data_IF_798785987406
#
_entry.id   IF_798785987406
#
_cell.length_a   1.000
_cell.length_b   1.000
_cell.length_c   1.000
_cell.angle_alpha   90.00
_cell.angle_beta   90.00
_cell.angle_gamma   90.00
#
_symmetry.space_group_name_H-M   'P 1'
#
loop_
_entity.id
_entity.type
_entity.pdbx_description
1 polymer ?
#
# COMPACT_ATOMS: atom_id res chain seq x y z
N UNK A 1 34.53 2.25 56.97
CA UNK A 1 33.23 2.45 56.71
C UNK A 1 33.16 3.03 54.99
N UNK A 2 33.34 2.13 54.03
CA UNK A 2 34.00 2.41 52.47
C UNK A 2 32.74 2.57 51.90
N UNK A 3 33.54 4.16 51.96
CA UNK A 3 32.03 4.89 50.61
C UNK A 3 32.27 3.98 48.92
N UNK A 4 30.54 2.97 48.58
CA UNK A 4 31.08 2.50 47.63
C UNK A 4 30.39 3.86 46.29
N UNK A 5 30.49 4.22 45.68
CA UNK A 5 30.35 5.18 44.87
C UNK A 5 29.70 4.16 43.96
N UNK A 6 28.41 4.16 43.84
CA UNK A 6 27.70 3.27 42.70
C UNK A 6 28.11 4.45 41.29
N UNK A 7 28.58 3.97 40.47
CA UNK A 7 28.44 4.16 39.12
C UNK A 7 27.82 3.91 38.08
N UNK A 8 26.77 5.03 38.04
CA UNK A 8 25.53 4.79 37.47
C UNK A 8 26.23 4.91 35.84
N UNK A 9 25.89 3.75 35.31
CA UNK A 9 26.45 3.40 33.68
C UNK A 9 25.25 4.06 32.91
N UNK A 10 25.08 4.94 32.86
CA UNK A 10 24.18 4.99 31.96
C UNK A 10 23.76 4.71 30.25
N UNK A 11 23.65 3.59 30.63
CA UNK A 11 22.78 2.78 29.48
C UNK A 11 22.21 4.03 28.43
N UNK A 12 22.92 4.80 27.78
CA UNK A 12 21.64 5.30 26.61
C UNK A 12 20.64 4.23 25.96
N UNK A 13 19.75 3.44 26.89
CA UNK A 13 18.18 2.76 26.43
C UNK A 13 17.67 3.34 25.27
N UNK A 14 18.53 3.76 24.05
CA UNK A 14 17.82 4.62 23.13
C UNK A 14 18.32 3.21 21.92
N UNK A 15 16.86 3.78 20.75
CA UNK A 15 17.32 2.66 19.06
C UNK A 15 18.61 3.15 19.01
N UNK A 16 19.45 2.73 18.08
CA UNK A 16 20.85 3.49 17.78
C UNK A 16 20.26 3.87 16.19
N UNK A 17 20.51 5.02 15.92
CA UNK A 17 20.04 6.28 15.40
C UNK A 17 21.05 6.36 13.98
N UNK A 18 20.70 5.19 13.02
CA UNK A 18 21.18 4.84 11.87
C UNK A 18 20.97 5.07 10.40
N UNK A 19 19.47 5.35 10.36
CA UNK A 19 18.58 5.57 9.14
C UNK A 19 18.94 6.62 8.53
N UNK A 20 19.95 7.37 8.01
CA UNK A 20 19.81 8.85 6.72
C UNK A 20 18.37 9.11 6.49
N UNK A 21 18.68 10.31 6.03
CA UNK A 21 17.16 10.78 4.80
C UNK A 21 17.18 9.96 3.69
N UNK A 22 18.16 9.51 2.66
CA UNK A 22 18.29 8.78 2.04
C UNK A 22 17.55 6.79 2.21
N UNK A 23 17.97 6.22 2.88
CA UNK A 23 17.49 5.26 3.52
C UNK A 23 16.07 5.35 3.84
N UNK A 24 16.05 6.55 4.64
CA UNK A 24 14.29 6.68 4.69
C UNK A 24 13.43 6.98 3.69
N UNK A 25 14.07 7.76 2.67
CA UNK A 25 12.90 8.00 2.09
C UNK A 25 12.72 6.80 1.00
N UNK A 26 13.92 5.81 0.92
CA UNK A 26 14.28 4.17 0.28
C UNK A 26 13.05 3.52 1.09
N UNK A 27 12.86 4.04 2.52
CA UNK A 27 11.89 3.13 3.24
C UNK A 27 10.54 3.07 3.18
N UNK A 28 10.52 4.57 2.85
CA UNK A 28 8.83 5.04 2.32
C UNK A 28 8.23 4.43 1.37
N UNK A 29 9.52 4.68 0.22
CA UNK A 29 9.51 4.22 -1.44
C UNK A 29 8.97 3.08 -1.36
N UNK A 30 9.80 1.99 -1.06
CA UNK A 30 9.75 0.60 -0.67
C UNK A 30 8.37 0.07 -0.05
N UNK A 31 8.07 0.55 0.60
CA UNK A 31 6.75 0.42 1.68
C UNK A 31 5.77 0.66 0.71
N UNK A 32 5.87 1.67 0.13
CA UNK A 32 4.28 2.18 -0.64
C UNK A 32 4.41 1.31 -2.22
N UNK A 33 5.47 0.77 -2.50
CA UNK A 33 5.50 0.21 -3.76
C UNK A 33 4.82 -1.31 -3.22
N UNK A 34 4.12 -1.43 -3.98
CA UNK A 34 3.33 -3.03 -3.72
C UNK A 34 2.77 -3.34 -5.05
N UNK A 35 1.91 -4.56 -4.71
CA UNK A 35 1.36 -5.24 -5.79
C UNK A 35 -0.15 -4.68 -6.44
N UNK A 36 -0.03 -3.14 -5.52
CA UNK A 36 -1.27 -2.88 -5.57
C UNK A 36 -1.14 -2.16 -7.31
N UNK A 37 -0.71 -1.48 -7.79
CA UNK A 37 -0.72 -0.56 -8.23
C UNK A 37 -0.54 -1.74 -9.93
N UNK A 38 -0.20 -2.72 -9.97
CA UNK A 38 -0.31 -4.01 -10.88
C UNK A 38 -1.22 -4.14 -11.27
N UNK A 39 -2.78 -4.47 -9.88
CA UNK A 39 -3.45 -5.07 -9.89
C UNK A 39 -4.87 -3.77 -10.05
N UNK A 40 -5.00 -2.82 -9.46
CA UNK A 40 -6.08 -1.57 -9.36
C UNK A 40 -5.93 -0.87 -10.47
N UNK A 41 -5.02 -0.85 -11.05
CA UNK A 41 -4.92 0.18 -13.11
C UNK A 41 -6.40 -0.07 -13.82
N UNK A 42 -6.05 -1.36 -13.94
CA UNK A 42 -6.77 -2.21 -15.04
C UNK A 42 -8.38 -1.99 -14.27
N UNK A 43 -8.76 -2.25 -13.21
CA UNK A 43 -9.89 -2.13 -12.52
C UNK A 43 -10.23 -0.59 -12.17
N UNK A 44 -9.84 0.12 -12.28
CA UNK A 44 -9.96 1.99 -12.18
C UNK A 44 -10.44 2.26 -13.65
N UNK A 45 -9.19 1.91 -14.76
CA UNK A 45 -9.32 1.83 -16.28
C UNK A 45 -11.02 1.14 -16.68
N UNK A 46 -11.74 -0.16 -15.91
CA UNK A 46 -12.27 -0.19 -16.05
C UNK A 46 -13.85 0.85 -15.75
N UNK A 47 -13.72 1.12 -14.67
CA UNK A 47 -14.54 2.03 -13.48
C UNK A 47 -14.92 3.43 -14.52
N UNK A 48 -14.24 3.80 -14.97
CA UNK A 48 -14.45 5.42 -16.15
C UNK A 48 -13.67 5.47 -16.98
N UNK A 49 -13.54 3.94 -17.63
CA UNK A 49 -13.17 4.13 -19.41
C UNK A 49 -12.58 4.70 -19.76
N UNK A 50 -11.65 5.25 -19.46
CA UNK A 50 -10.95 6.64 -20.78
C UNK A 50 -9.40 7.04 -20.23
N UNK A 51 -8.63 7.04 -20.55
CA UNK A 51 -7.24 7.21 -20.21
C UNK A 51 -6.84 8.70 -19.43
N UNK A 52 -7.49 9.69 -19.59
CA UNK A 52 -7.81 10.78 -18.82
C UNK A 52 -8.03 10.44 -17.50
N UNK A 53 -9.00 10.08 -17.24
CA UNK A 53 -10.06 9.65 -16.26
C UNK A 53 -8.84 9.02 -15.18
N UNK A 54 -8.86 7.99 -15.68
CA UNK A 54 -7.21 6.97 -15.18
C UNK A 54 -6.25 7.60 -14.43
N UNK A 55 -5.55 8.25 -15.21
CA UNK A 55 -4.64 9.75 -14.71
C UNK A 55 -5.80 10.86 -13.71
N UNK A 56 -6.32 11.08 -13.95
CA UNK A 56 -6.95 12.13 -12.64
C UNK A 56 -7.47 11.13 -11.40
N UNK A 57 -7.69 9.83 -11.45
CA UNK A 57 -7.95 9.31 -10.42
C UNK A 57 -6.45 9.32 -9.34
N UNK A 58 -5.25 8.82 -10.40
CA UNK A 58 -3.97 8.91 -10.01
C UNK A 58 -3.16 10.29 -9.19
N UNK A 59 -3.98 11.41 -10.27
CA UNK A 59 -3.22 12.77 -9.48
C UNK A 59 -3.92 12.72 -7.95
N UNK A 60 -5.42 12.87 -8.01
CA UNK A 60 -6.17 12.87 -6.89
C UNK A 60 -5.45 11.93 -5.86
N UNK A 61 -5.21 10.92 -5.68
CA UNK A 61 -4.71 10.27 -4.77
C UNK A 61 -3.20 10.51 -4.59
N UNK A 62 -2.66 10.82 -5.58
CA UNK A 62 -1.14 11.43 -5.38
C UNK A 62 -1.07 12.67 -4.36
N UNK A 63 -2.37 13.60 -4.67
CA UNK A 63 -2.51 15.06 -3.56
C UNK A 63 -2.93 14.50 -2.60
N UNK A 64 -3.68 13.90 -2.68
CA UNK A 64 -4.21 13.18 -0.97
C UNK A 64 -3.21 12.45 -0.21
N UNK A 65 -2.50 11.70 -0.91
CA UNK A 65 -1.80 10.76 -0.19
C UNK A 65 -0.13 12.11 0.22
N UNK A 66 0.01 13.26 -0.66
CA UNK A 66 0.86 13.79 -0.23
C UNK A 66 1.15 14.56 0.75
N UNK A 67 -0.84 15.19 1.12
CA UNK A 67 -1.04 16.29 1.83
C UNK A 67 -0.97 15.59 3.23
N UNK A 68 -1.58 13.78 3.36
CA UNK A 68 -1.47 12.97 4.43
C UNK A 68 -0.03 13.18 4.96
N UNK A 69 0.84 12.85 3.90
CA UNK A 69 2.56 12.16 4.33
C UNK A 69 2.72 13.71 5.47
N UNK A 70 3.05 14.58 4.14
CA UNK A 70 3.20 16.18 4.96
C UNK A 70 2.77 16.73 6.39
N UNK A 71 1.63 16.10 6.38
CA UNK A 71 0.37 16.42 7.78
C UNK A 71 1.08 15.62 9.14
N UNK A 72 1.20 14.50 8.69
CA UNK A 72 2.20 13.07 9.13
C UNK A 72 3.63 13.38 10.10
N UNK A 73 4.43 14.14 8.68
CA UNK A 73 5.59 14.90 8.78
C UNK A 73 5.86 15.53 9.86
N UNK A 74 4.90 16.84 9.93
CA UNK A 74 4.71 17.49 11.14
C UNK A 74 4.63 17.10 12.65
N UNK A 75 3.90 15.92 12.78
CA UNK A 75 3.53 15.24 13.77
C UNK A 75 4.84 14.37 14.24
N UNK A 76 5.33 13.36 13.14
CA UNK A 76 6.23 13.01 13.50
C UNK A 76 7.62 14.04 13.84
N UNK A 77 7.64 14.92 13.35
CA UNK A 77 8.97 15.43 13.70
C UNK A 77 8.76 16.32 15.24
N UNK A 78 7.14 16.65 15.40
CA UNK A 78 7.26 16.97 16.71
C UNK A 78 7.83 15.76 17.88
N UNK A 79 7.26 14.55 17.53
CA UNK A 79 7.30 13.64 18.14
C UNK A 79 7.84 12.39 17.94
N UNK A 80 9.71 12.27 17.56
CA UNK A 80 10.14 11.54 16.83
C UNK A 80 10.34 10.16 17.88
N UNK A 81 9.33 9.50 18.39
CA UNK A 81 9.43 8.63 19.65
C UNK A 81 9.25 7.10 18.56
N UNK A 82 9.79 5.63 18.61
CA UNK A 82 8.92 5.04 18.07
C UNK A 82 7.88 4.65 18.52
N UNK A 83 6.88 4.17 17.90
CA UNK A 83 5.34 3.73 18.01
C UNK A 83 4.39 4.50 16.30
N UNK A 84 5.16 5.18 16.36
CA UNK A 84 4.35 6.34 15.10
C UNK A 84 3.09 6.44 15.25
N UNK A 85 1.89 6.13 14.65
CA UNK A 85 0.25 6.78 14.85
C UNK A 85 -0.22 6.71 16.04
N UNK A 86 -0.11 5.65 16.51
CA UNK A 86 0.15 5.31 18.29
C UNK A 86 -0.14 6.19 19.06
N UNK A 87 1.33 6.69 19.15
CA UNK A 87 2.07 7.68 20.15
C UNK A 87 1.47 8.91 19.81
N UNK A 88 0.99 9.24 18.73
CA UNK A 88 0.15 10.45 17.98
C UNK A 88 -1.30 10.71 19.01
N UNK A 89 -1.85 9.29 18.29
CA UNK A 89 -3.03 9.14 19.12
C UNK A 89 -3.05 9.16 20.56
N UNK A 90 -3.00 8.80 21.02
CA UNK A 90 -2.46 8.40 22.52
C UNK A 90 -1.79 10.26 23.22
N UNK A 91 -0.74 10.76 22.64
CA UNK A 91 -0.64 12.31 23.17
C UNK A 91 -1.60 13.33 22.94
N UNK A 92 -1.92 12.89 22.09
CA UNK A 92 -3.24 14.03 21.40
C UNK A 92 -4.81 14.06 21.77
N UNK A 93 -4.94 12.84 22.30
CA UNK A 93 -6.59 12.32 22.75
C UNK A 93 -6.06 11.92 24.19
N UNK A 94 -6.19 10.39 24.28
CA UNK A 94 -5.80 9.80 25.70
C UNK A 94 -5.19 8.79 25.08
N UNK A 95 -5.19 7.69 26.21
CA UNK A 95 -4.63 5.86 25.93
C UNK A 95 -5.56 5.43 25.61
N UNK A 96 -6.66 5.91 25.46
CA UNK A 96 -8.05 5.12 25.15
C UNK A 96 -7.72 4.74 23.60
N UNK A 97 -7.77 6.26 22.97
CA UNK A 97 -7.44 6.22 21.76
C UNK A 97 -6.04 5.78 20.61
N UNK A 98 -5.31 5.62 21.97
CA UNK A 98 -3.73 5.06 21.03
C UNK A 98 -4.35 3.55 21.37
N UNK A 99 -4.91 2.88 22.21
CA UNK A 99 -5.33 1.59 22.25
C UNK A 99 -6.43 1.17 21.39
N UNK A 100 -7.55 2.05 21.09
CA UNK A 100 -8.09 1.60 20.10
C UNK A 100 -7.74 1.42 18.56
N UNK A 101 -6.86 2.38 18.44
CA UNK A 101 -5.97 2.65 16.70
C UNK A 101 -5.26 1.34 17.16
N UNK A 102 -4.51 0.71 17.88
CA UNK A 102 -4.09 -0.43 18.27
C UNK A 102 -4.35 -1.60 17.96
N UNK A 103 -5.79 -1.58 18.50
CA UNK A 103 -7.02 -2.25 18.03
C UNK A 103 -7.56 -2.96 16.76
N UNK A 104 -7.73 -1.69 15.91
CA UNK A 104 -8.13 -1.79 14.60
C UNK A 104 -7.06 -1.86 13.70
N UNK A 105 -5.63 -1.52 14.17
CA UNK A 105 -4.86 -1.66 13.21
C UNK A 105 -4.09 -3.15 13.68
N UNK A 106 -4.08 -3.58 14.53
CA UNK A 106 -4.34 -5.38 14.45
C UNK A 106 -5.04 -6.52 13.79
N UNK A 107 -6.54 -6.22 14.25
CA UNK A 107 -7.43 -7.09 14.26
C UNK A 107 -8.28 -6.25 12.68
N UNK A 108 -7.97 -5.29 12.28
CA UNK A 108 -8.96 -4.96 10.97
C UNK A 108 -8.11 -4.64 9.92
N UNK A 109 -6.72 -3.73 10.20
CA UNK A 109 -5.85 -2.90 8.92
C UNK A 109 -5.18 -3.93 8.40
N UNK A 110 -4.42 -4.27 9.60
CA UNK A 110 -2.75 -5.23 8.99
C UNK A 110 -3.91 -6.60 8.50
N UNK A 111 -4.60 -7.32 9.55
CA UNK A 111 -5.20 -9.17 8.84
C UNK A 111 -5.83 -8.33 8.39
N UNK A 112 -6.78 -7.43 7.62
CA UNK A 112 -7.31 -7.34 6.27
C UNK A 112 -6.35 -7.07 4.96
N UNK A 113 -5.49 -6.19 5.24
CA UNK A 113 -4.16 -5.89 3.93
C UNK A 113 -3.50 -7.47 3.90
N UNK A 114 -3.04 -8.24 4.62
CA UNK A 114 -2.95 -9.73 4.72
C UNK A 114 -3.52 -10.18 3.86
N UNK A 115 -4.78 -10.50 4.08
CA UNK A 115 -5.61 -11.49 2.99
C UNK A 115 -5.99 -10.57 2.35
N UNK A 116 -6.19 -9.41 1.87
CA UNK A 116 -6.17 -8.79 0.46
C UNK A 116 -4.95 -9.21 -0.07
N UNK A 117 -4.01 -8.91 0.10
CA UNK A 117 -2.61 -9.50 -0.46
C UNK A 117 -2.44 -10.43 -0.99
N UNK A 118 -2.93 -11.40 -0.46
CA UNK A 118 -2.99 -12.85 -0.35
C UNK A 118 -3.76 -13.48 -1.63
N UNK A 119 -4.97 -13.23 -1.39
CA UNK A 119 -6.63 -13.52 -2.68
C UNK A 119 -5.05 -12.63 -3.73
N UNK A 120 -5.04 -11.71 -3.52
CA UNK A 120 -4.20 -10.83 -4.91
C UNK A 120 -2.91 -11.95 -5.79
N UNK A 121 -2.64 -12.81 -5.22
CA UNK A 121 -1.74 -13.43 -5.47
C UNK A 121 -2.22 -14.44 -5.50
N UNK A 122 -3.14 -15.39 -5.55
CA UNK A 122 -4.01 -16.66 -5.52
C UNK A 122 -4.51 -16.13 -6.99
N UNK A 123 -5.12 -14.81 -7.70
CA UNK A 123 -5.58 -14.33 -8.61
C UNK A 123 -4.22 -14.24 -9.64
N UNK A 124 -3.13 -13.24 -9.42
CA UNK A 124 -2.40 -13.52 -10.62
C UNK A 124 -1.78 -14.86 -10.62
N UNK A 125 -1.83 -16.15 -9.65
CA UNK A 125 -1.29 -17.67 -9.97
C UNK A 125 -2.15 -17.79 -10.79
N UNK A 126 -3.92 -18.22 -10.39
CA UNK A 126 -4.93 -18.31 -11.47
C UNK A 126 -4.68 -18.02 -12.99
N UNK A 127 -3.85 -16.98 -13.28
CA UNK A 127 -3.39 -16.71 -14.86
C UNK A 127 -2.47 -17.97 -15.37
N UNK A 128 -1.88 -18.24 -14.56
CA UNK A 128 -0.61 -18.79 -14.86
C UNK A 128 -1.17 -20.78 -14.38
N UNK A 129 -2.14 -20.63 -13.80
CA UNK A 129 -2.63 -22.11 -13.27
C UNK A 129 -4.21 -22.38 -13.47
N UNK A 130 -5.00 -22.22 -13.93
CA UNK A 130 -6.97 -22.19 -14.22
C UNK A 130 -7.21 -22.51 -13.07
N UNK A 131 -6.85 -23.69 -12.46
CA UNK A 131 -7.54 -24.76 -11.57
C UNK A 131 -7.25 -23.68 -9.79
N UNK A 132 -6.64 -22.69 -9.85
CA UNK A 132 -6.23 -21.72 -8.55
C UNK A 132 -7.80 -20.39 -9.34
N UNK A 133 -8.92 -20.33 -9.00
CA UNK A 133 -9.79 -19.49 -9.33
C UNK A 133 -10.98 -19.17 -7.98
N UNK A 134 -11.19 -17.92 -8.30
CA UNK A 134 -12.39 -17.31 -7.46
C UNK A 134 -13.19 -18.34 -7.17
N UNK A 135 -13.53 -18.56 -8.52
CA UNK A 135 -15.34 -19.10 -9.12
C UNK A 135 -14.89 -20.57 -9.06
N UNK A 136 -13.99 -21.33 -8.56
CA UNK A 136 -13.79 -22.52 -8.01
C UNK A 136 -13.86 -23.06 -6.69
N UNK A 137 -15.00 -23.13 -6.38
CA UNK A 137 -14.98 -24.08 -4.78
C UNK A 137 -14.79 -24.71 -4.56
N UNK A 138 -14.52 -25.20 -3.22
CA UNK A 138 -14.21 -26.48 -2.39
C UNK A 138 -15.15 -26.53 -1.92
N UNK A 139 -15.64 -25.38 -0.71
CA UNK A 139 -16.59 -25.60 0.16
C UNK A 139 -17.78 -24.13 -0.47
N UNK A 140 -18.96 -24.47 -1.29
CA UNK A 140 -20.02 -23.82 -1.45
C UNK A 140 -20.08 -22.75 -0.80
N UNK A 141 -20.84 -21.25 -0.92
CA UNK A 141 -21.17 -19.90 -0.25
C UNK A 141 -22.26 -20.98 0.48
N UNK A 142 -22.36 -20.69 1.97
CA UNK A 142 -23.24 -21.03 2.65
C UNK A 142 -23.75 -19.28 3.38
N UNK A 143 -24.81 -19.10 2.99
CA UNK A 143 -25.59 -17.53 3.14
C UNK A 143 -25.75 -17.86 4.62
N UNK A 144 -24.66 -16.82 5.63
CA UNK A 144 -25.18 -16.67 7.09
C UNK A 144 -26.41 -15.11 6.73
N UNK A 145 -27.19 -14.83 6.32
CA UNK A 145 -27.51 -13.53 6.23
C UNK A 145 -28.07 -13.00 5.19
N UNK A 146 -28.14 -12.08 4.77
CA UNK A 146 -29.05 -11.15 3.29
C UNK A 146 -27.41 -10.90 2.50
N UNK A 147 -26.81 -10.35 3.46
CA UNK A 147 -24.95 -9.87 2.91
C UNK A 147 -24.07 -10.73 3.23
N UNK A 148 -24.01 -11.97 3.40
CA UNK A 148 -22.60 -12.70 4.12
C UNK A 148 -22.72 -13.84 3.46
N UNK A 149 -21.60 -14.80 3.12
CA UNK A 149 -21.68 -16.12 3.31
C UNK A 149 -20.12 -16.87 2.99
N UNK A 150 -20.42 -17.90 3.92
CA UNK A 150 -19.11 -18.78 4.07
C UNK A 150 -18.80 -19.63 3.36
N UNK A 151 -17.74 -19.07 2.59
CA UNK A 151 -17.35 -19.96 1.40
C UNK A 151 -15.59 -20.76 1.07
N UNK A 152 -14.84 -21.19 0.59
CA UNK A 152 -13.57 -21.50 0.29
C UNK A 152 -13.93 -21.94 -0.85
N UNK A 153 -13.41 -20.89 -1.95
CA UNK A 153 -12.55 -21.19 -3.22
C UNK A 153 -11.18 -21.89 -2.88
N UNK A 154 -10.41 -22.60 -4.19
CA UNK A 154 -9.36 -22.62 -4.27
C UNK A 154 -8.56 -21.58 -4.10
N UNK A 155 -8.66 -20.36 -4.52
CA UNK A 155 -7.93 -19.21 -4.63
C UNK A 155 -8.10 -18.42 -3.43
N UNK A 156 -8.84 -18.75 -2.36
CA UNK A 156 -8.93 -18.40 -0.76
C UNK A 156 -7.73 -19.52 -0.32
N UNK A 157 -8.31 -20.71 -0.80
CA UNK A 157 -7.27 -21.75 -0.14
C UNK A 157 -6.23 -21.55 -0.46
N UNK A 158 -5.31 -21.18 -1.23
CA UNK A 158 -3.92 -20.80 -1.47
C UNK A 158 -3.71 -19.45 -0.85
N UNK A 159 -4.57 -18.52 -0.86
CA UNK A 159 -4.22 -17.54 -0.06
C UNK A 159 -3.62 -17.84 1.49
N UNK A 160 -4.74 -18.25 2.34
CA UNK A 160 -4.64 -19.17 3.48
C UNK A 160 -3.13 -20.43 3.62
N UNK A 161 -3.35 -20.41 2.65
CA UNK A 161 -1.96 -21.43 2.72
C UNK A 161 -0.75 -20.89 2.48
N UNK A 162 -0.35 -19.43 1.60
CA UNK A 162 0.61 -18.52 1.45
C UNK A 162 0.86 -17.61 2.46
N UNK A 163 -0.43 -17.28 3.21
CA UNK A 163 0.05 -16.72 4.54
C UNK A 163 0.37 -17.73 5.72
N UNK A 164 0.00 -18.70 5.90
CA UNK A 164 0.50 -19.84 6.52
C UNK A 164 2.25 -20.47 6.50
N UNK A 165 2.51 -20.43 5.14
CA UNK A 165 3.90 -20.30 4.73
C UNK A 165 4.84 -19.14 5.56
N UNK A 166 4.28 -17.95 4.89
CA UNK A 166 4.72 -17.21 5.07
C UNK A 166 4.84 -16.55 6.78
N UNK A 167 3.77 -16.58 7.23
CA UNK A 167 4.03 -17.12 8.95
C UNK A 167 4.59 -17.89 9.54
N UNK A 168 5.02 -18.95 8.94
CA UNK A 168 5.68 -19.82 9.63
C UNK A 168 7.58 -19.61 9.34
N UNK A 169 7.86 -18.80 7.62
CA UNK A 169 8.65 -18.04 7.48
C UNK A 169 9.65 -16.90 8.41
N UNK A 170 8.29 -16.06 9.04
CA UNK A 170 8.61 -15.18 9.81
C UNK A 170 9.21 -15.88 11.36
N UNK A 171 8.31 -16.84 11.76
CA UNK A 171 9.42 -17.23 12.91
C UNK A 171 10.44 -18.42 13.03
N UNK A 172 11.12 -18.59 11.52
CA UNK A 172 12.28 -19.04 11.76
C UNK A 172 13.39 -18.20 11.86
N UNK A 173 13.47 -17.26 11.66
CA UNK A 173 14.36 -15.85 11.94
C UNK A 173 14.71 -14.98 10.96
N UNK A 174 15.30 -14.10 11.36
CA UNK A 174 15.04 -13.18 10.23
C UNK A 174 15.98 -13.00 9.21
N UNK A 175 16.98 -13.99 9.18
CA UNK A 175 17.84 -14.35 7.84
C UNK A 175 16.65 -14.41 6.40
N UNK A 176 15.78 -15.77 6.84
CA UNK A 176 14.88 -15.68 6.06
C UNK A 176 13.83 -14.94 5.47
N UNK A 177 13.58 -13.87 6.48
CA UNK A 177 12.52 -12.95 6.11
C UNK A 177 13.33 -11.94 5.31
N UNK A 178 14.58 -11.52 5.89
CA UNK A 178 15.26 -10.22 4.97
C UNK A 178 15.35 -11.31 3.60
N UNK A 179 15.53 -12.10 3.22
CA UNK A 179 16.07 -12.54 1.89
C UNK A 179 14.76 -12.68 1.33
N UNK A 180 13.79 -13.27 1.62
CA UNK A 180 12.53 -12.40 1.21
C UNK A 180 11.95 -11.83 0.85
N UNK A 181 11.89 -10.90 1.42
CA UNK A 181 11.46 -9.05 1.83
C UNK A 181 12.39 -9.06 0.43
N UNK A 182 13.87 -9.02 0.59
CA UNK A 182 14.62 -8.43 -0.23
C UNK A 182 14.73 -8.74 -1.90
N UNK A 183 14.21 -10.49 -1.71
CA UNK A 183 13.96 -10.66 -3.26
C UNK A 183 12.78 -9.98 -3.82
N UNK A 184 11.46 -10.00 -3.19
CA UNK A 184 10.17 -9.79 -3.52
C UNK A 184 10.24 -7.96 -3.77
N UNK A 185 11.06 -7.47 -3.03
CA UNK A 185 11.24 -5.89 -2.89
C UNK A 185 11.97 -5.32 -4.32
N UNK A 186 13.23 -6.37 -4.45
CA UNK A 186 13.98 -6.24 -5.82
C UNK A 186 13.11 -6.49 -7.27
N UNK A 187 12.55 -7.45 -7.32
CA UNK A 187 11.59 -7.99 -8.00
C UNK A 187 10.37 -6.75 -8.51
N UNK A 188 9.47 -6.34 -7.47
CA UNK A 188 8.53 -5.80 -7.81
C UNK A 188 9.12 -4.35 -8.38
N UNK A 189 10.01 -3.73 -7.48
CA UNK A 189 10.20 -2.45 -8.62
C UNK A 189 11.20 -2.47 -9.82
N UNK A 190 11.51 -3.58 -9.61
CA UNK A 190 12.77 -3.80 -11.24
C UNK A 190 11.51 -4.40 -12.19
N UNK A 191 10.41 -4.57 -11.76
CA UNK A 191 9.19 -5.42 -12.90
C UNK A 191 8.31 -3.86 -12.89
N UNK A 192 8.48 -2.60 -12.16
CA UNK A 192 7.24 -1.57 -12.24
C UNK A 192 8.76 -0.97 -13.22
N UNK A 193 10.09 -0.67 -13.22
CA UNK A 193 10.91 0.33 -13.84
C UNK A 193 10.97 -0.09 -15.24
N UNK A 194 11.00 -2.01 -15.71
CA UNK A 194 10.19 -2.50 -16.87
C UNK A 194 9.76 -2.24 -17.43
N UNK A 195 8.75 -1.86 -16.74
CA UNK A 195 7.21 -1.82 -17.27
C UNK A 195 7.23 -0.48 -18.06
N UNK A 196 7.50 0.69 -17.30
CA UNK A 196 7.93 2.07 -17.58
C UNK A 196 8.87 1.96 -19.04
N UNK A 197 10.29 1.44 -18.95
CA UNK A 197 11.04 1.42 -19.79
C UNK A 197 10.40 0.91 -21.40
N UNK A 198 9.63 -0.20 -20.94
CA UNK A 198 9.02 -0.88 -21.95
C UNK A 198 8.28 0.50 -22.65
N UNK A 199 7.12 0.79 -21.49
CA UNK A 199 5.88 1.94 -21.87
C UNK A 199 6.39 2.74 -23.03
N UNK A 200 7.58 3.57 -22.75
CA UNK A 200 8.35 4.99 -22.90
C UNK A 200 9.28 4.40 -24.22
N UNK A 201 10.00 2.94 -23.78
CA UNK A 201 10.48 3.00 -25.51
C UNK A 201 10.57 2.09 -26.42
N UNK A 202 9.49 1.28 -26.11
CA UNK A 202 8.95 0.21 -26.78
C UNK A 202 7.42 0.55 -27.49
N UNK A 203 6.74 1.16 -26.51
CA UNK A 203 5.53 1.07 -26.61
C UNK A 203 5.47 2.53 -27.41
N UNK A 204 6.32 3.40 -27.47
CA UNK A 204 6.18 4.76 -28.19
C UNK A 204 6.55 4.38 -29.37
N UNK A 205 5.07 4.65 -30.26
CA UNK A 205 5.13 5.47 -31.84
C UNK A 205 3.86 5.95 -31.73
N UNK A 206 3.94 6.25 -32.89
CA UNK A 206 3.06 7.75 -33.67
C UNK A 206 1.28 7.09 -33.04
N UNK A 207 1.50 6.41 -33.45
CA UNK A 207 0.42 5.55 -33.78
C UNK A 207 -0.43 5.40 -31.82
N UNK A 208 0.38 4.45 -30.96
CA UNK A 208 -0.25 4.25 -29.66
C UNK A 208 0.13 5.76 -28.96
N UNK A 209 0.38 6.95 -29.10
CA UNK A 209 0.42 8.56 -29.11
C UNK A 209 -0.87 8.67 -29.63
N UNK A 210 -1.23 8.85 -30.37
CA UNK A 210 -2.57 9.14 -30.91
C UNK A 210 -3.23 8.76 -30.30
N UNK A 211 -3.51 6.84 -29.85
CA UNK A 211 -4.49 6.57 -30.03
C UNK A 211 -4.93 6.67 -28.33
N UNK A 212 -3.97 6.74 -27.42
CA UNK A 212 -3.81 6.88 -26.02
C UNK A 212 -3.79 8.62 -25.28
N UNK A 213 -3.49 9.35 -26.01
CA UNK A 213 -3.13 10.71 -25.58
C UNK A 213 -3.83 11.86 -26.69
N UNK A 214 -4.37 11.34 -27.93
CA UNK A 214 -5.45 12.07 -28.67
C UNK A 214 -6.57 12.25 -28.38
N UNK A 215 -7.34 11.20 -27.41
CA UNK A 215 -8.59 11.55 -27.28
C UNK A 215 -8.86 10.80 -25.57
N UNK A 216 -8.42 11.51 -24.63
CA UNK A 216 -7.80 11.02 -23.42
C UNK A 216 -9.66 11.04 -22.72
N UNK A 217 -10.37 11.80 -22.95
CA UNK A 217 -11.64 11.87 -22.42
C UNK A 217 -12.97 10.86 -22.23
N UNK A 218 -12.73 10.66 -24.02
CA UNK A 218 -13.99 9.48 -24.58
C UNK A 218 -13.66 8.07 -23.92
N UNK A 219 -14.94 7.68 -23.28
CA UNK A 219 -15.17 6.68 -22.90
C UNK A 219 -15.53 5.39 -23.53
N UNK A 220 -14.60 4.15 -23.28
CA UNK A 220 -14.03 3.18 -24.55
C UNK A 220 -13.94 2.16 -23.35
N UNK A 221 -14.93 1.08 -24.53
CA UNK A 221 -14.85 -0.33 -23.84
C UNK A 221 -16.13 -0.43 -22.86
N UNK A 222 -16.20 -1.74 -22.63
CA UNK A 222 -17.31 -2.26 -21.40
C UNK A 222 -16.81 -1.81 -19.80
N UNK A 223 -17.46 -0.11 -19.88
CA UNK A 223 -17.87 -0.13 -18.74
C UNK A 223 -18.17 -1.01 -17.50
N UNK A 224 -17.28 -1.23 -16.26
CA UNK A 224 -18.00 -1.41 -15.35
C UNK A 224 -18.58 -0.85 -14.49
N UNK A 225 -20.04 -1.18 -13.70
CA UNK A 225 -21.14 -0.91 -12.89
C UNK A 225 -20.48 -0.86 -11.57
N UNK A 226 -20.93 0.81 -11.59
CA UNK A 226 -19.99 1.66 -10.22
C UNK A 226 -21.28 1.72 -8.92
N UNK A 227 -22.40 1.21 -9.34
CA UNK A 227 -23.89 1.25 -8.18
C UNK A 227 -24.68 0.66 -9.18
N UNK A 228 -26.05 0.51 -8.79
CA UNK A 228 -27.18 0.09 -9.17
C UNK A 228 -27.57 0.53 -10.63
N UNK A 229 -27.38 0.32 -11.51
CA UNK A 229 -27.43 0.85 -12.59
C UNK A 229 -26.81 1.84 -13.50
N UNK A 230 -25.95 2.31 -12.78
CA UNK A 230 -25.12 3.39 -12.64
C UNK A 230 -23.62 2.72 -13.28
N UNK A 231 -23.19 3.68 -14.48
CA UNK A 231 -21.96 3.79 -14.73
C UNK A 231 -21.30 5.06 -15.28
N UNK A 232 -20.03 5.30 -15.57
CA UNK A 232 -19.31 6.13 -16.19
C UNK A 232 -19.51 7.11 -17.06
N UNK A 233 -20.90 6.45 -18.08
CA UNK A 233 -21.59 7.08 -19.00
C UNK A 233 -21.99 8.07 -18.55
N UNK A 234 -22.19 8.20 -17.60
CA UNK A 234 -23.24 9.90 -17.36
C UNK A 234 -22.17 10.73 -16.18
N UNK A 235 -22.73 11.62 -16.38
CA UNK A 235 -21.80 12.69 -15.61
C UNK A 235 -21.42 12.23 -14.00
N UNK A 236 -22.92 12.00 -13.67
CA UNK A 236 -22.80 11.20 -12.23
C UNK A 236 -22.52 10.28 -12.34
N UNK A 237 -22.37 8.98 -12.60
CA UNK A 237 -21.80 8.28 -12.93
C UNK A 237 -20.24 8.21 -12.55
N UNK A 238 -19.30 8.78 -13.93
CA UNK A 238 -18.20 9.25 -13.76
C UNK A 238 -17.83 9.47 -12.32
N UNK A 239 -18.38 10.54 -11.90
CA UNK A 239 -18.34 11.03 -10.69
C UNK A 239 -18.02 10.23 -9.31
N UNK A 240 -19.09 9.39 -9.54
CA UNK A 240 -19.41 8.22 -8.13
C UNK A 240 -18.22 6.85 -8.97
N UNK A 241 -18.00 6.81 -10.35
CA UNK A 241 -16.75 5.82 -10.64
C UNK A 241 -15.11 6.58 -10.02
N UNK A 242 -14.92 7.68 -9.97
CA UNK A 242 -13.81 8.64 -9.50
C UNK A 242 -13.79 8.18 -8.06
N UNK A 243 -14.55 8.58 -7.20
CA UNK A 243 -14.92 8.30 -5.93
C UNK A 243 -14.86 6.27 -5.42
N UNK A 244 -15.76 5.81 -6.00
CA UNK A 244 -14.55 4.39 -5.37
C UNK A 244 -13.58 3.63 -6.37
N UNK A 245 -13.08 4.46 -7.33
CA UNK A 245 -11.96 4.32 -7.92
C UNK A 245 -10.57 4.54 -6.54
N UNK A 246 -10.98 5.75 -5.64
CA UNK A 246 -10.17 6.77 -5.20
C UNK A 246 -10.01 5.14 -3.30
N UNK A 247 -10.91 4.03 -3.46
CA UNK A 247 -10.67 3.18 -2.78
C UNK A 247 -9.22 2.14 -2.92
N UNK A 248 -9.27 1.83 -4.31
CA UNK A 248 -8.73 1.21 -4.82
C UNK A 248 -6.97 1.91 -5.25
N UNK A 249 -7.23 3.03 -5.37
CA UNK A 249 -5.50 3.69 -5.80
C UNK A 249 -4.96 3.82 -4.77
N UNK A 250 -6.02 4.69 -3.46
CA UNK A 250 -5.40 5.00 -2.16
C UNK A 250 -5.14 3.82 -1.60
N UNK A 251 -5.51 2.37 -1.54
CA UNK A 251 -4.90 1.16 -0.90
C UNK A 251 -3.76 1.05 -1.71
N UNK A 252 -3.76 1.24 -2.83
CA UNK A 252 -2.05 1.20 -3.32
C UNK A 252 -1.46 2.51 -3.12
N UNK A 253 -1.37 3.30 -3.10
CA UNK A 253 -0.85 4.53 -2.43
C UNK A 253 -0.77 4.63 -1.17
N UNK A 254 -0.66 3.69 -0.23
CA UNK A 254 -0.92 3.10 1.43
C UNK A 254 0.42 3.19 1.98
N UNK A 255 1.12 2.99 2.86
CA UNK A 255 1.79 2.27 4.06
C UNK A 255 3.36 3.18 3.78
N UNK A 256 3.32 4.33 3.41
CA UNK A 256 4.38 5.90 3.57
C UNK A 256 4.21 6.15 5.28
N UNK A 257 3.16 5.92 5.79
CA UNK A 257 2.99 6.16 7.26
C UNK A 257 3.88 4.98 8.26
N UNK A 258 4.40 3.70 7.49
CA UNK A 258 4.93 2.75 8.19
C UNK A 258 6.62 3.01 8.75
N UNK A 259 7.33 4.50 8.37
CA UNK A 259 8.40 5.02 8.64
C UNK A 259 8.33 5.54 10.18
N UNK A 260 7.28 6.31 10.11
CA UNK A 260 7.15 6.56 11.91
C UNK A 260 6.89 5.20 12.93
N UNK A 261 6.85 4.22 13.01
CA UNK A 261 7.27 3.07 13.71
C UNK A 261 8.58 3.26 14.09
N UNK A 262 9.55 3.36 12.74
CA UNK A 262 11.06 3.37 13.05
C UNK A 262 11.85 4.59 13.39
N UNK A 263 10.96 6.60 13.68
CA UNK A 263 11.26 7.71 14.03
C UNK A 263 12.48 7.00 15.10
N UNK A 264 12.25 6.49 15.89
CA UNK A 264 13.63 6.29 16.97
C UNK A 264 14.47 6.00 16.06
N UNK A 265 15.11 5.60 14.96
CA UNK A 265 16.17 4.76 14.51
C UNK A 265 16.38 5.88 13.14
N UNK A 266 16.25 7.01 12.62
CA UNK A 266 16.49 8.34 11.63
C UNK A 266 17.38 8.91 12.72
N UNK A 267 18.33 9.43 12.09
CA UNK A 267 19.28 10.30 12.14
C UNK A 267 18.32 11.29 12.16
N UNK A 268 18.77 13.01 12.88
CA UNK A 268 17.82 14.10 12.45
C UNK A 268 16.72 14.15 12.40
N UNK A 269 15.67 13.31 13.19
CA UNK A 269 14.64 12.86 12.54
C UNK A 269 13.47 13.64 12.24
N UNK A 270 13.38 15.16 13.31
CA UNK A 270 12.94 16.26 13.28
C UNK A 270 13.04 17.18 11.95
N UNK A 271 14.45 16.67 11.52
CA UNK A 271 14.47 17.17 9.77
C UNK A 271 14.44 16.11 8.71
N UNK A 272 14.88 14.68 8.83
CA UNK A 272 14.83 13.98 8.01
C UNK A 272 13.67 13.33 7.51
N UNK A 273 12.32 13.38 8.34
CA UNK A 273 11.29 12.35 8.62
C UNK A 273 10.16 13.35 8.07
N UNK A 274 9.95 14.67 7.84
CA UNK A 274 9.19 15.17 7.06
C UNK A 274 9.49 15.05 5.31
N UNK A 275 10.45 15.64 5.27
CA UNK A 275 11.80 14.75 4.15
C UNK A 275 11.40 13.83 3.29
N UNK A 276 11.94 12.96 3.98
CA UNK A 276 11.75 11.42 3.70
C UNK A 276 10.04 10.93 2.87
N UNK A 277 9.10 11.36 4.04
CA UNK A 277 7.66 11.66 3.74
C UNK A 277 7.38 12.07 2.17
N UNK A 278 7.75 13.23 2.23
CA UNK A 278 7.66 14.07 0.85
C UNK A 278 8.27 13.42 -0.47
N UNK A 279 9.65 13.68 -0.28
CA UNK A 279 10.29 12.77 -0.97
C UNK A 279 9.69 11.35 -1.39
N UNK A 280 9.60 10.28 -0.32
CA UNK A 280 9.36 8.89 -0.99
C UNK A 280 7.94 8.86 -1.34
N UNK A 281 7.02 9.59 -0.88
CA UNK A 281 5.55 9.45 -1.01
C UNK A 281 5.87 10.14 -2.60
N UNK A 282 5.84 11.67 -3.19
CA UNK A 282 6.52 12.29 -4.39
C UNK A 282 7.01 11.18 -5.68
N UNK A 283 7.98 10.91 -4.80
CA UNK A 283 8.82 9.39 -5.89
C UNK A 283 7.61 8.64 -6.70
N UNK A 284 7.16 7.73 -5.22
CA UNK A 284 6.06 6.71 -5.92
C UNK A 284 5.15 7.45 -6.77
N UNK A 285 4.25 8.57 -6.41
CA UNK A 285 3.21 8.94 -6.87
C UNK A 285 3.35 9.25 -8.74
N UNK A 286 4.77 9.81 -8.88
CA UNK A 286 5.39 10.02 -9.88
C UNK A 286 5.86 8.78 -10.57
N UNK A 287 6.35 7.45 -10.37
CA UNK A 287 5.96 5.91 -10.42
C UNK A 287 5.03 5.57 -10.88
N UNK A 288 3.63 5.87 -10.07
CA UNK A 288 2.36 5.61 -10.55
C UNK A 288 1.81 6.18 -11.72
N UNK A 289 2.23 7.60 -11.95
CA UNK A 289 1.73 8.34 -13.13
C UNK A 289 2.24 7.56 -13.96
N UNK A 290 3.95 7.47 -14.36
CA UNK A 290 4.72 6.89 -15.36
C UNK A 290 4.18 5.40 -15.75
#
# INVERSE_FOLDING_TARGET
MADVTVSTVDRKTGFVRGLGLWDSTMIVAGSMIGSGIFIVSADIARQTGAPGWLLIVWIVTGLLTLMAALSYGELAAMMPKAGGQYVYLREAFSPFWGFLYGWTLFLVIQTGTIAAVAVGFAKYLGVLWPAVSERSYIIAPVRLGSGYALSLSTAQLVGVLLIALLTWMNTRGLKLGKLVQNVFTTAKTGALIALIILGVLVGWSTGAVGGNFGDLWTVRGSLQPVGQGLTAATAFGLFVAICVAQTNSLFSADAWNNITFTAGEIKEPRRNLPRALLLGTGLVIALYLL
#
